data_IF_081038714956
#
_entry.id   IF_081038714956
#
_cell.length_a   1.000
_cell.length_b   1.000
_cell.length_c   1.000
_cell.angle_alpha   90.00
_cell.angle_beta   90.00
_cell.angle_gamma   90.00
#
_symmetry.space_group_name_H-M   'P 1'
#
loop_
_entity.id
_entity.type
_entity.pdbx_description
1 polymer ?
#
# COMPACT_ATOMS: atom_id res chain seq x y z
N UNK A 1 -41.38 -0.62 45.15
CA UNK A 1 -42.61 0.22 44.51
C UNK A 1 -42.18 1.44 44.81
N UNK A 2 -43.07 2.32 43.91
CA UNK A 2 -43.30 3.60 43.91
C UNK A 2 -43.39 4.68 45.52
N UNK A 3 -43.26 6.12 45.03
CA UNK A 3 -43.24 7.29 43.85
C UNK A 3 -42.89 8.36 44.94
N UNK A 4 -41.57 9.03 44.29
CA UNK A 4 -41.86 10.43 43.75
C UNK A 4 -42.69 11.85 44.41
N UNK A 5 -41.70 12.53 44.47
CA UNK A 5 -42.12 14.31 44.45
C UNK A 5 -41.64 14.57 45.50
N UNK A 6 -41.40 16.10 46.46
CA UNK A 6 -41.18 17.70 45.29
C UNK A 6 -39.66 18.00 45.61
N UNK A 7 -39.42 18.43 44.73
CA UNK A 7 -38.31 19.59 44.30
C UNK A 7 -39.11 20.86 44.26
N UNK A 8 -38.72 22.08 45.51
CA UNK A 8 -39.44 23.28 45.30
C UNK A 8 -38.57 24.44 44.42
N UNK A 9 -39.69 24.94 43.63
CA UNK A 9 -39.61 26.11 43.25
C UNK A 9 -39.03 26.97 42.67
N UNK A 10 -38.02 27.36 41.41
CA UNK A 10 -38.00 28.33 40.39
C UNK A 10 -38.13 30.04 41.51
N UNK A 11 -37.23 30.71 41.00
CA UNK A 11 -37.46 32.10 41.14
C UNK A 11 -35.78 32.10 40.43
N UNK A 12 -35.62 32.96 39.19
CA UNK A 12 -35.30 34.13 39.09
C UNK A 12 -33.54 34.60 39.08
N UNK A 13 -33.10 34.64 38.24
CA UNK A 13 -33.37 35.60 37.00
C UNK A 13 -32.56 35.22 35.43
N UNK A 14 -33.55 35.70 34.64
CA UNK A 14 -32.90 35.85 33.52
C UNK A 14 -32.28 37.23 32.85
N UNK A 15 -30.86 37.19 32.52
CA UNK A 15 -30.58 38.20 31.81
C UNK A 15 -29.74 37.78 30.37
N UNK A 16 -29.86 39.00 29.72
CA UNK A 16 -30.13 38.73 28.41
C UNK A 16 -28.60 38.64 27.38
N UNK A 17 -28.50 38.17 26.43
CA UNK A 17 -27.47 38.07 25.82
C UNK A 17 -27.87 38.67 24.72
N UNK A 18 -26.77 39.84 23.83
CA UNK A 18 -26.66 39.46 22.80
C UNK A 18 -25.15 39.66 22.16
N UNK A 19 -24.51 38.76 21.69
CA UNK A 19 -23.47 39.39 20.72
C UNK A 19 -22.07 38.23 20.85
N UNK A 20 -21.94 36.97 19.94
CA UNK A 20 -21.39 36.03 19.39
C UNK A 20 -19.84 36.53 19.58
N UNK A 21 -18.58 36.16 20.34
CA UNK A 21 -18.31 34.82 19.33
C UNK A 21 -17.61 33.68 20.62
N UNK A 22 -18.29 32.54 20.67
CA UNK A 22 -17.81 31.61 21.96
C UNK A 22 -16.08 31.23 22.31
N UNK A 23 -15.98 31.12 23.38
CA UNK A 23 -14.78 30.32 24.02
C UNK A 23 -14.69 29.17 23.92
N UNK A 24 -13.26 28.18 23.60
CA UNK A 24 -13.28 27.31 23.10
C UNK A 24 -11.81 27.14 24.20
N UNK A 25 -11.83 27.06 25.84
CA UNK A 25 -10.55 26.63 26.61
C UNK A 25 -11.51 25.24 26.97
N UNK A 26 -11.92 23.69 25.90
CA UNK A 26 -11.58 22.70 26.90
C UNK A 26 -10.62 22.07 25.94
N UNK A 27 -10.08 21.94 27.17
CA UNK A 27 -8.63 20.68 27.43
C UNK A 27 -9.47 19.27 27.70
N UNK A 28 -9.33 18.77 26.29
CA UNK A 28 -10.05 17.36 26.14
C UNK A 28 -8.56 16.25 26.32
N UNK A 29 -8.26 15.77 27.55
CA UNK A 29 -7.53 14.24 27.56
C UNK A 29 -8.50 13.39 26.72
N UNK A 30 -7.71 13.00 25.77
CA UNK A 30 -8.39 11.77 25.36
C UNK A 30 -7.12 10.55 25.13
N UNK A 31 -7.15 10.32 26.30
CA UNK A 31 -6.13 8.98 26.78
C UNK A 31 -6.52 8.08 25.51
N UNK A 32 -5.42 7.56 24.99
CA UNK A 32 -4.81 6.62 23.75
C UNK A 32 -6.22 6.04 23.32
N UNK A 33 -6.56 6.36 21.91
CA UNK A 33 -6.90 5.15 21.19
C UNK A 33 -5.74 4.07 20.90
N UNK A 34 -5.57 3.76 21.45
CA UNK A 34 -5.40 2.19 21.31
C UNK A 34 -5.62 1.36 19.79
N UNK A 35 -4.88 1.70 18.90
CA UNK A 35 -5.67 1.12 17.44
C UNK A 35 -5.48 -0.63 18.04
N UNK A 36 -6.89 -0.78 18.51
CA UNK A 36 -6.96 -2.34 18.33
C UNK A 36 -6.71 -2.81 17.65
N UNK A 37 -5.73 -3.31 16.94
CA UNK A 37 -4.94 -4.39 16.03
C UNK A 37 -6.15 -5.68 15.68
N UNK A 38 -7.04 -5.65 14.84
CA UNK A 38 -7.67 -6.97 14.88
C UNK A 38 -7.25 -7.84 15.56
N UNK A 39 -6.77 -8.51 16.34
CA UNK A 39 -5.85 -10.24 16.42
C UNK A 39 -7.18 -10.95 16.33
N UNK A 40 -6.99 -11.81 15.04
CA UNK A 40 -7.82 -12.79 14.95
C UNK A 40 -7.14 -14.38 15.74
N UNK A 41 -7.47 -13.80 17.10
CA UNK A 41 -7.11 -15.54 17.87
C UNK A 41 -8.29 -16.66 17.55
N UNK A 42 -7.49 -17.39 16.15
CA UNK A 42 -7.87 -18.60 15.94
C UNK A 42 -6.16 -19.10 16.63
N UNK A 43 -6.80 -20.42 16.64
CA UNK A 43 -5.84 -21.65 16.60
C UNK A 43 -4.65 -21.98 15.36
N UNK A 44 -4.87 -20.74 14.48
CA UNK A 44 -3.62 -20.78 13.60
C UNK A 44 -2.68 -19.78 14.03
N UNK A 45 -3.20 -19.09 14.29
CA UNK A 45 -1.77 -17.86 14.91
C UNK A 45 -1.39 -16.67 14.24
N UNK A 46 -2.85 -16.92 12.90
CA UNK A 46 -2.65 -16.10 12.24
C UNK A 46 -3.31 -14.56 12.71
N UNK A 47 -2.47 -13.29 12.93
CA UNK A 47 -3.08 -11.95 13.50
C UNK A 47 -3.78 -10.96 12.35
N UNK A 48 -3.60 -11.46 11.25
CA UNK A 48 -5.17 -11.11 10.26
C UNK A 48 -5.15 -11.86 8.82
N UNK A 49 -5.95 -11.85 8.36
CA UNK A 49 -6.30 -11.97 6.64
C UNK A 49 -6.80 -10.95 6.32
N UNK A 50 -6.04 -10.35 4.95
CA UNK A 50 -6.31 -9.71 3.60
C UNK A 50 -6.53 -10.63 2.34
N UNK A 51 -8.03 -10.47 1.99
CA UNK A 51 -8.74 -11.01 0.71
C UNK A 51 -8.44 -10.36 -0.69
N UNK A 52 -7.33 -10.73 -1.25
CA UNK A 52 -7.43 -10.43 -2.81
C UNK A 52 -8.34 -10.95 -3.76
N UNK A 53 -9.10 -10.54 -4.26
CA UNK A 53 -9.91 -11.15 -5.52
C UNK A 53 -9.40 -11.47 -6.41
N UNK A 54 -8.51 -12.40 -6.44
CA UNK A 54 -7.47 -12.84 -8.11
C UNK A 54 -7.19 -14.88 -7.73
N UNK A 55 -7.35 -15.09 -9.09
CA UNK A 55 -6.62 -16.34 -8.71
C UNK A 55 -5.89 -17.08 -8.52
N UNK A 56 -4.75 -16.70 -8.66
CA UNK A 56 -3.15 -16.48 -8.19
C UNK A 56 -2.51 -14.94 -7.51
N UNK A 57 -1.97 -15.03 -6.04
CA UNK A 57 -1.13 -14.40 -5.97
C UNK A 57 0.26 -15.04 -5.26
N UNK A 58 1.45 -14.71 -6.36
CA UNK A 58 2.48 -15.49 -6.30
C UNK A 58 3.41 -15.01 -6.17
N UNK A 59 3.30 -13.05 -5.84
CA UNK A 59 4.21 -12.69 -5.67
C UNK A 59 3.90 -11.20 -5.01
N UNK A 60 5.14 -10.96 -3.99
CA UNK A 60 4.33 -10.03 -2.57
C UNK A 60 5.88 -9.30 -2.43
N UNK A 61 5.91 -8.30 -1.44
CA UNK A 61 6.59 -7.47 -1.13
C UNK A 61 5.94 -6.33 -0.14
N UNK A 62 7.17 -6.23 1.20
CA UNK A 62 6.37 -5.16 2.48
C UNK A 62 7.47 -4.02 1.76
N UNK A 63 6.77 -3.05 2.33
CA UNK A 63 7.34 -1.48 2.10
C UNK A 63 8.59 -1.79 3.05
N UNK A 64 9.60 -0.49 3.34
CA UNK A 64 10.87 -0.65 4.32
C UNK A 64 9.87 -0.08 5.52
N UNK A 65 8.85 0.81 5.26
CA UNK A 65 8.21 1.06 6.72
C UNK A 65 7.17 0.08 7.34
N UNK A 66 7.00 -0.88 6.54
CA UNK A 66 5.95 -1.81 7.18
C UNK A 66 4.66 -1.79 6.83
N UNK A 67 4.66 -0.75 6.29
CA UNK A 67 2.87 -0.13 6.58
C UNK A 67 2.40 -0.51 5.43
N UNK A 68 3.02 -0.91 4.05
CA UNK A 68 2.07 -1.35 2.83
C UNK A 68 2.79 -3.10 2.50
N UNK A 69 1.77 -3.58 1.44
CA UNK A 69 2.07 -4.57 0.80
C UNK A 69 1.76 -4.52 -0.73
N UNK A 70 2.80 -4.81 -1.44
CA UNK A 70 2.30 -4.96 -2.71
C UNK A 70 2.28 -6.73 -3.15
N UNK A 71 1.07 -6.82 -3.96
CA UNK A 71 0.99 -8.14 -4.45
C UNK A 71 0.63 -8.32 -5.77
N UNK A 72 1.42 -9.33 -6.39
CA UNK A 72 1.49 -9.02 -7.81
C UNK A 72 0.46 -10.94 -8.47
N UNK A 73 -0.13 -10.54 -9.41
CA UNK A 73 -1.22 -11.45 -9.85
C UNK A 73 -1.02 -11.40 -11.58
N UNK A 74 -1.87 -12.26 -12.10
CA UNK A 74 -1.74 -12.45 -13.55
C UNK A 74 -1.64 -11.32 -14.55
N UNK A 75 -2.74 -10.22 -14.39
CA UNK A 75 -3.31 -8.99 -14.73
C UNK A 75 -3.07 -8.11 -14.29
N UNK A 76 -2.75 -8.21 -13.04
CA UNK A 76 -2.77 -7.06 -11.83
C UNK A 76 -1.60 -7.03 -10.92
N UNK A 77 -1.07 -6.09 -10.19
CA UNK A 77 -0.61 -6.24 -9.01
C UNK A 77 -1.58 -4.91 -7.94
N UNK A 78 -1.35 -5.13 -6.89
CA UNK A 78 -2.43 -4.20 -5.90
C UNK A 78 -1.39 -3.50 -4.83
N UNK A 79 -1.87 -2.79 -4.33
CA UNK A 79 -1.41 -1.85 -3.27
C UNK A 79 -1.91 -2.03 -1.97
N UNK A 80 -1.94 -2.58 -0.68
CA UNK A 80 -3.22 -2.91 -0.13
C UNK A 80 -1.74 -1.59 1.41
N UNK A 81 -2.74 -1.28 2.77
CA UNK A 81 -2.43 -0.64 4.03
C UNK A 81 -2.67 -1.81 4.93
N UNK A 82 -1.32 -2.03 4.88
CA UNK A 82 -1.40 -3.21 6.20
C UNK A 82 -2.06 -2.82 7.67
N UNK A 83 -1.58 -1.69 8.34
CA UNK A 83 -3.01 -1.23 9.43
C UNK A 83 -4.29 -1.42 9.16
N UNK A 84 -4.99 -1.13 8.33
CA UNK A 84 -6.12 -0.82 7.37
C UNK A 84 -6.93 -1.99 6.98
N UNK A 85 -5.78 -3.11 6.51
CA UNK A 85 -6.43 -4.48 5.70
C UNK A 85 -7.24 -3.94 4.54
N UNK A 86 -6.53 -2.60 3.80
CA UNK A 86 -7.39 -2.20 3.19
C UNK A 86 -6.71 -2.13 1.73
N UNK A 87 -7.46 -2.40 0.47
CA UNK A 87 -6.69 -2.53 -0.90
C UNK A 87 -7.11 -0.72 -0.99
N UNK A 88 -5.69 -0.28 -1.29
CA UNK A 88 -5.29 1.15 -1.51
C UNK A 88 -5.60 1.49 -2.79
N UNK A 89 -4.90 0.77 -4.13
CA UNK A 89 -5.42 0.48 -5.04
C UNK A 89 -5.03 -0.47 -6.01
N UNK A 90 -5.40 -0.95 -7.24
CA UNK A 90 -4.85 -2.21 -8.11
C UNK A 90 -4.84 -1.32 -9.51
N UNK A 91 -3.76 -1.56 -9.87
CA UNK A 91 -2.57 -1.59 -11.04
C UNK A 91 -2.91 -2.83 -12.35
N UNK A 92 -3.79 -2.12 -13.01
CA UNK A 92 -3.71 -3.00 -14.45
C UNK A 92 -2.38 -3.31 -14.95
N UNK A 93 -1.61 -4.61 -15.32
CA UNK A 93 -0.46 -4.55 -16.20
C UNK A 93 -1.32 -5.72 -17.43
N UNK A 94 -0.73 -5.35 -18.48
CA UNK A 94 -1.08 -6.61 -19.65
C UNK A 94 -0.54 -8.32 -19.23
N UNK A 95 -1.48 -8.78 -19.65
CA UNK A 95 -1.68 -10.38 -19.57
C UNK A 95 -0.41 -10.59 -19.11
N UNK A 96 0.47 -11.27 -18.59
CA UNK A 96 1.40 -11.92 -19.00
C UNK A 96 1.21 -13.26 -19.83
N UNK A 97 2.23 -13.12 -20.05
CA UNK A 97 2.00 -14.41 -21.17
C UNK A 97 2.16 -15.87 -20.51
N UNK A 98 1.60 -16.93 -20.39
CA UNK A 98 1.67 -17.95 -20.04
C UNK A 98 1.20 -18.40 -18.65
N UNK A 99 0.78 -16.98 -18.08
CA UNK A 99 0.29 -17.09 -16.83
C UNK A 99 1.46 -16.88 -15.53
N UNK A 100 2.33 -16.07 -16.19
CA UNK A 100 3.38 -15.63 -15.36
C UNK A 100 2.97 -14.64 -14.22
N UNK A 101 3.31 -14.58 -13.17
CA UNK A 101 2.94 -13.32 -12.08
C UNK A 101 3.65 -12.45 -12.32
N UNK A 102 3.35 -11.05 -12.17
CA UNK A 102 3.57 -10.12 -12.43
C UNK A 102 4.66 -9.74 -11.06
N UNK A 103 6.06 -9.70 -11.25
CA UNK A 103 7.07 -9.35 -10.17
C UNK A 103 6.70 -7.44 -9.65
N UNK A 104 7.53 -7.49 -8.44
CA UNK A 104 6.66 -6.18 -7.40
C UNK A 104 8.02 -6.27 -6.42
N UNK A 105 8.03 -4.68 -6.05
CA UNK A 105 9.22 -5.06 -5.51
C UNK A 105 9.54 -3.55 -4.96
N UNK A 106 9.50 -2.67 -3.53
CA UNK A 106 9.88 -1.83 -2.93
C UNK A 106 11.06 -1.47 -3.39
N UNK A 107 11.31 0.10 -3.41
CA UNK A 107 12.72 0.48 -3.51
C UNK A 107 12.99 0.83 -1.96
N UNK A 108 14.07 0.52 -1.56
CA UNK A 108 14.66 0.59 0.01
C UNK A 108 14.25 1.93 0.75
N UNK A 109 14.42 3.00 0.19
CA UNK A 109 13.79 3.98 0.82
C UNK A 109 12.39 4.75 0.65
N UNK A 110 11.09 3.33 0.08
CA UNK A 110 10.12 3.29 0.42
C UNK A 110 9.64 4.91 -0.59
N UNK A 111 10.40 5.67 -1.75
CA UNK A 111 9.55 6.32 -2.71
C UNK A 111 9.29 5.78 -3.60
N UNK A 112 9.66 4.62 -4.38
CA UNK A 112 9.12 3.81 -5.60
C UNK A 112 8.81 2.29 -5.12
N UNK A 113 8.22 2.11 -6.09
CA UNK A 113 7.99 0.56 -6.18
C UNK A 113 8.02 0.43 -7.95
N UNK A 114 8.42 -0.92 -8.01
CA UNK A 114 8.48 -1.28 -9.75
C UNK A 114 7.55 -2.60 -9.54
N UNK A 115 7.33 -2.80 -11.31
CA UNK A 115 6.23 -4.01 -11.33
C UNK A 115 7.06 -4.31 -12.72
N UNK A 116 7.11 -5.91 -13.24
CA UNK A 116 7.21 -6.15 -14.24
C UNK A 116 6.18 -6.89 -15.02
N UNK A 117 6.58 -7.02 -16.16
CA UNK A 117 5.61 -7.86 -17.32
C UNK A 117 6.26 -7.92 -18.78
N UNK A 118 5.48 -7.18 -19.78
CA UNK A 118 6.12 -6.71 -20.85
C UNK A 118 6.85 -5.71 -20.15
N UNK A 119 8.00 -5.95 -19.93
CA UNK A 119 9.35 -4.41 -19.21
C UNK A 119 8.95 -4.53 -18.18
N UNK A 120 9.61 -3.36 -17.33
CA UNK A 120 9.82 -3.21 -16.05
C UNK A 120 8.70 -1.34 -15.82
N UNK A 121 8.20 -1.15 -15.13
CA UNK A 121 7.73 0.03 -14.87
C UNK A 121 8.39 0.76 -13.43
N UNK A 122 8.83 1.55 -13.11
CA UNK A 122 8.95 2.86 -11.95
C UNK A 122 7.78 3.44 -11.63
N UNK A 123 7.48 3.14 -10.63
CA UNK A 123 5.95 4.08 -10.18
C UNK A 123 6.57 4.82 -8.60
N UNK A 124 6.15 6.32 -8.43
CA UNK A 124 6.41 7.27 -7.53
C UNK A 124 5.14 6.63 -6.72
N UNK A 125 5.80 6.49 -5.51
CA UNK A 125 4.80 5.87 -4.01
C UNK A 125 3.70 7.03 -3.54
N UNK A 126 4.34 8.56 -3.71
CA UNK A 126 3.18 9.28 -3.49
C UNK A 126 2.13 9.73 -4.52
N UNK A 127 2.57 9.63 -5.28
CA UNK A 127 1.66 9.58 -6.36
C UNK A 127 1.10 8.72 -6.86
N UNK A 128 1.10 7.25 -6.84
CA UNK A 128 0.69 6.11 -7.86
C UNK A 128 0.85 6.41 -9.18
N UNK A 129 1.66 7.13 -10.00
CA UNK A 129 1.83 7.13 -10.82
C UNK A 129 3.16 6.69 -11.31
N UNK A 130 2.86 5.98 -12.69
CA UNK A 130 3.96 5.64 -13.51
C UNK A 130 5.07 7.28 -13.82
N UNK A 131 6.38 6.64 -13.34
CA UNK A 131 7.41 7.61 -13.35
C UNK A 131 8.53 7.35 -14.57
N UNK A 132 8.77 5.66 -14.40
CA UNK A 132 9.70 5.30 -15.73
C UNK A 132 8.99 4.61 -16.17
N UNK A 133 9.29 3.98 -17.46
CA UNK A 133 9.17 2.88 -18.10
C UNK A 133 10.26 2.27 -18.64
N UNK A 134 10.64 1.36 -18.57
CA UNK A 134 12.17 0.53 -18.21
C UNK A 134 11.77 -0.23 -20.04
N UNK A 135 12.16 -0.07 -21.05
CA UNK A 135 11.60 -0.50 -22.57
C UNK A 135 12.81 -1.68 -22.55
N UNK A 136 12.46 -3.13 -22.28
CA UNK A 136 12.91 -4.11 -22.43
C UNK A 136 11.73 -5.66 -22.46
N UNK A 137 12.55 -6.51 -23.04
CA UNK A 137 11.94 -7.69 -22.98
C UNK A 137 10.87 -7.63 -21.58
N UNK A 138 10.63 -9.46 -21.89
CA UNK A 138 9.69 -9.65 -20.66
C UNK A 138 11.00 -9.65 -18.87
N UNK A 139 9.72 -9.42 -17.95
CA UNK A 139 10.44 -9.38 -16.95
C UNK A 139 9.78 -10.24 -15.70
N UNK A 140 10.35 -10.79 -15.23
CA UNK A 140 10.25 -12.10 -14.68
C UNK A 140 10.41 -11.73 -13.09
N UNK A 141 11.54 -11.10 -13.08
CA UNK A 141 12.18 -11.13 -11.53
C UNK A 141 12.58 -9.33 -11.40
N UNK A 142 12.26 -8.67 -10.35
CA UNK A 142 12.99 -7.69 -9.60
C UNK A 142 13.32 -7.56 -8.49
N UNK A 143 14.76 -6.70 -8.77
CA UNK A 143 15.15 -6.47 -7.10
C UNK A 143 15.69 -5.05 -6.80
N UNK A 144 15.88 -4.23 -6.46
CA UNK A 144 16.59 -2.61 -5.77
C UNK A 144 17.91 -3.45 -5.23
N UNK A 145 19.07 -2.70 -5.93
CA UNK A 145 19.89 -2.24 -4.63
C UNK A 145 19.82 -2.04 -3.64
N UNK A 146 20.78 -2.30 -2.87
CA UNK A 146 20.35 -2.00 -1.02
C UNK A 146 20.84 -0.33 -0.86
N UNK A 147 21.44 0.57 -1.95
CA UNK A 147 21.13 2.22 -2.07
C UNK A 147 20.11 2.80 -2.68
N UNK A 148 19.29 1.59 -3.31
CA UNK A 148 18.03 2.46 -4.08
C UNK A 148 18.33 2.64 -5.36
N UNK A 149 19.37 2.77 -5.56
CA UNK A 149 19.62 3.84 -6.92
C UNK A 149 19.61 2.82 -8.11
N UNK A 150 20.10 1.25 -8.00
CA UNK A 150 19.40 0.59 -9.17
C UNK A 150 18.54 -0.51 -9.32
N UNK A 151 17.99 -0.78 -10.35
CA UNK A 151 16.73 -1.99 -10.30
C UNK A 151 17.40 -3.17 -11.36
N UNK A 152 18.08 -4.00 -10.95
CA UNK A 152 17.95 -5.32 -11.65
C UNK A 152 16.96 -6.23 -11.81
N UNK A 153 16.76 -6.17 -12.99
CA UNK A 153 15.14 -6.90 -13.94
C UNK A 153 16.24 -8.44 -14.50
N UNK A 154 15.01 -9.13 -14.42
CA UNK A 154 15.46 -10.68 -14.89
C UNK A 154 14.49 -11.03 -15.33
N UNK A 155 14.65 -11.63 -16.71
CA UNK A 155 13.62 -12.29 -17.76
C UNK A 155 14.17 -12.76 -19.22
N UNK A 156 13.15 -13.60 -19.82
CA UNK A 156 13.88 -14.03 -20.84
C UNK A 156 13.78 -13.45 -22.00
N UNK A 157 15.40 -13.28 -22.34
CA UNK A 157 16.07 -12.74 -23.91
C UNK A 157 14.97 -13.15 -25.08
N UNK A 158 14.40 -12.37 -25.46
CA UNK A 158 13.80 -12.44 -27.14
C UNK A 158 14.42 -12.81 -27.94
N UNK A 159 14.71 -14.13 -28.24
CA UNK A 159 15.60 -14.51 -29.65
C UNK A 159 16.27 -16.44 -29.11
N UNK A 160 15.56 -16.94 -30.35
CA UNK A 160 16.28 -17.94 -30.73
C UNK A 160 17.71 -17.86 -31.25
N UNK A 161 18.03 -16.94 -31.51
CA UNK A 161 19.14 -16.81 -32.09
C UNK A 161 20.65 -16.31 -31.15
N UNK A 162 21.70 -16.67 -31.93
CA UNK A 162 23.17 -16.84 -31.67
C UNK A 162 23.67 -15.54 -30.49
N UNK A 163 23.04 -14.69 -30.61
CA UNK A 163 23.39 -13.38 -29.75
C UNK A 163 22.52 -13.05 -28.77
N UNK A 164 21.60 -13.66 -28.04
CA UNK A 164 20.91 -13.55 -26.60
C UNK A 164 21.21 -11.97 -26.00
N UNK A 165 20.80 -11.49 -25.86
CA UNK A 165 20.88 -10.16 -24.91
C UNK A 165 20.69 -10.25 -23.69
N UNK A 166 21.47 -10.07 -22.85
CA UNK A 166 21.61 -10.21 -21.44
C UNK A 166 20.51 -10.52 -20.32
N UNK A 167 20.34 -11.88 -19.91
CA UNK A 167 18.98 -11.84 -19.27
C UNK A 167 18.46 -11.24 -18.38
N UNK A 168 19.48 -10.36 -17.79
CA UNK A 168 19.70 -9.53 -16.79
C UNK A 168 19.83 -8.21 -16.92
N UNK A 169 19.30 -7.00 -16.36
CA UNK A 169 19.15 -5.93 -16.81
C UNK A 169 19.22 -5.05 -15.56
N UNK A 170 20.47 -4.38 -15.46
CA UNK A 170 20.22 -3.10 -14.80
C UNK A 170 20.09 -1.76 -15.00
N UNK A 171 19.42 -1.18 -14.38
CA UNK A 171 18.79 0.28 -14.70
C UNK A 171 19.12 1.14 -13.62
N UNK A 172 19.31 2.92 -13.93
CA UNK A 172 19.65 3.40 -12.53
C UNK A 172 18.35 4.37 -12.68
N UNK A 173 17.35 4.11 -11.61
CA UNK A 173 16.33 4.16 -10.89
C UNK A 173 15.55 6.02 -11.17
N UNK A 174 17.13 6.78 -11.08
CA UNK A 174 17.08 8.11 -11.59
C UNK A 174 16.81 8.86 -12.79
N UNK A 175 17.57 7.85 -13.95
CA UNK A 175 17.62 8.07 -15.27
C UNK A 175 16.75 7.63 -15.78
N UNK A 176 16.44 6.17 -15.65
CA UNK A 176 15.88 4.96 -16.39
C UNK A 176 16.96 4.31 -17.53
N UNK A 177 18.52 4.60 -17.24
CA UNK A 177 18.89 4.07 -18.58
C UNK A 177 19.83 2.68 -17.74
#
# INVERSE_FOLDING_TARGET
MFSAKQHRSLNKAAAALPGRLALIVCLVAFLGACVATPELKDKSGLSRAIKQKAPVVNRIDISPDGRYVLSGGFDAFVLWDILQGQKIQTFSHPKAFMGDTTPVAFSPDGKYFASGGTGAKLWDMATRREKIAFNQDRTFFLSFSPDGKQLLTGGPAAGLLVSTPPNLKIFDVATGR
#
